data_IF_661395000279
#
_entry.id   IF_661395000279
#
_cell.length_a   1.000
_cell.length_b   1.000
_cell.length_c   1.000
_cell.angle_alpha   90.00
_cell.angle_beta   90.00
_cell.angle_gamma   90.00
#
_symmetry.space_group_name_H-M   'P 1'
#
loop_
_entity.id
_entity.type
_entity.pdbx_description
1 polymer ?
#
# COMPACT_ATOMS: atom_id res chain seq x y z
N UNK A 1 4.21 4.27 -3.34
CA UNK A 1 2.73 3.09 -3.10
C UNK A 1 1.76 3.48 -2.51
N UNK A 2 1.89 5.10 -1.71
CA UNK A 2 0.68 5.88 -1.47
C UNK A 2 -0.15 6.43 -2.59
N UNK A 3 0.60 6.70 -3.56
CA UNK A 3 0.47 7.68 -4.94
C UNK A 3 -0.13 6.66 -5.82
N UNK A 4 0.58 5.02 -6.00
CA UNK A 4 -0.22 4.23 -6.47
C UNK A 4 -1.52 3.72 -5.58
N UNK A 5 -1.62 3.52 -4.62
CA UNK A 5 -2.72 3.13 -3.66
C UNK A 5 -3.86 4.51 -4.21
N UNK A 6 -3.77 5.62 -4.21
CA UNK A 6 -4.69 6.61 -3.90
C UNK A 6 -4.93 6.47 -5.67
N UNK A 7 -4.46 6.41 -7.04
CA UNK A 7 -5.07 6.19 -7.73
C UNK A 7 -5.37 5.26 -8.64
N UNK A 8 -5.67 3.87 -7.62
CA UNK A 8 -5.98 2.61 -7.74
C UNK A 8 -7.43 2.68 -6.41
N UNK A 9 -7.70 3.86 -6.03
CA UNK A 9 -8.87 4.29 -5.62
C UNK A 9 -9.04 3.92 -4.33
N UNK A 10 -7.79 3.65 -3.65
CA UNK A 10 -7.44 3.72 -2.52
C UNK A 10 -7.83 2.19 -1.78
N UNK A 11 -7.38 1.41 -2.78
CA UNK A 11 -7.24 -0.70 -2.01
C UNK A 11 -6.64 -1.26 -3.03
N UNK A 12 -5.53 -1.64 -2.68
CA UNK A 12 -5.13 -3.14 -4.15
C UNK A 12 -4.88 -4.30 -3.26
N UNK A 13 -4.67 -5.31 -3.79
CA UNK A 13 -3.88 -6.45 -3.65
C UNK A 13 -2.04 -6.25 -3.43
N UNK A 14 -1.55 -6.98 -2.39
CA UNK A 14 -0.05 -6.86 -2.48
C UNK A 14 0.18 -7.51 -3.68
N UNK A 15 0.58 -8.15 -4.33
CA UNK A 15 0.86 -8.93 -5.49
C UNK A 15 0.56 -7.94 -6.35
N UNK A 16 -0.55 -7.39 -6.89
CA UNK A 16 -0.56 -6.20 -7.74
C UNK A 16 0.41 -4.64 -7.51
N UNK A 17 0.38 -4.11 -6.24
CA UNK A 17 0.94 -3.11 -6.05
C UNK A 17 2.81 -3.55 -6.33
N UNK A 18 3.11 -4.70 -5.60
CA UNK A 18 4.22 -5.44 -6.00
C UNK A 18 4.84 -5.18 -8.04
N UNK A 19 3.55 -5.89 -8.41
CA UNK A 19 4.09 -5.55 -10.10
C UNK A 19 4.07 -4.14 -10.40
N UNK A 20 3.21 -3.66 -10.06
CA UNK A 20 3.38 -1.81 -10.58
C UNK A 20 4.97 -1.51 -10.21
N UNK A 21 5.41 -1.55 -8.52
CA UNK A 21 6.50 -1.01 -8.12
C UNK A 21 7.66 -1.13 -8.90
N UNK A 22 7.70 -2.67 -9.01
CA UNK A 22 8.90 -3.18 -9.20
C UNK A 22 9.26 -3.46 -11.40
N UNK A 23 8.46 -2.03 -11.70
CA UNK A 23 8.63 -2.26 -12.96
C UNK A 23 9.39 -0.69 -13.19
N UNK A 24 9.27 -0.20 -12.27
CA UNK A 24 9.81 1.53 -12.10
C UNK A 24 11.15 1.43 -11.40
N UNK A 25 11.33 0.50 -10.32
CA UNK A 25 12.07 0.39 -8.82
C UNK A 25 12.78 -1.30 -8.90
N UNK A 26 13.94 -1.07 -8.48
CA UNK A 26 14.65 -2.40 -8.03
C UNK A 26 14.48 -3.06 -6.59
N UNK A 27 12.86 -3.42 -6.73
CA UNK A 27 12.37 -3.30 -5.43
C UNK A 27 12.53 -5.35 -4.70
N UNK A 28 12.20 -5.91 -4.03
CA UNK A 28 12.18 -7.26 -3.29
C UNK A 28 10.75 -7.11 -3.02
N UNK A 29 10.15 -8.57 -2.74
CA UNK A 29 8.86 -8.72 -1.98
C UNK A 29 9.80 -8.36 -0.09
N UNK A 30 10.33 -8.63 0.23
CA UNK A 30 10.99 -8.66 1.46
C UNK A 30 10.75 -6.96 1.93
N UNK A 31 11.22 -5.89 0.66
CA UNK A 31 11.37 -4.87 0.86
C UNK A 31 10.22 -4.20 0.71
N UNK A 32 9.18 -4.64 0.17
CA UNK A 32 7.43 -3.96 -0.03
C UNK A 32 7.13 -4.76 1.59
N UNK A 33 7.22 -5.64 1.99
CA UNK A 33 6.92 -6.18 3.22
C UNK A 33 7.22 -5.18 4.25
N UNK A 34 8.39 -4.84 4.51
CA UNK A 34 8.92 -3.94 5.10
C UNK A 34 8.34 -2.19 4.94
N UNK A 35 8.30 -1.98 4.15
CA UNK A 35 7.36 -0.33 3.83
C UNK A 35 6.22 -0.48 4.22
N UNK A 36 5.34 -1.52 3.74
CA UNK A 36 4.08 -2.02 4.22
C UNK A 36 3.93 -1.74 5.82
N UNK A 37 4.78 -2.25 6.56
CA UNK A 37 4.66 -2.79 8.37
C UNK A 37 5.14 -1.38 8.29
N UNK A 38 5.94 -0.13 8.19
CA UNK A 38 6.28 1.17 8.22
C UNK A 38 5.10 1.65 7.84
N UNK A 39 4.48 1.75 6.99
CA UNK A 39 3.34 3.06 6.24
C UNK A 39 2.20 2.33 7.01
N UNK A 40 1.86 0.92 7.85
CA UNK A 40 0.60 0.63 8.71
C UNK A 40 1.15 0.99 10.01
N UNK A 41 2.30 0.88 10.60
CA UNK A 41 2.48 1.37 11.80
C UNK A 41 2.47 2.88 11.92
N UNK A 42 2.90 4.04 10.85
CA UNK A 42 2.28 4.91 10.93
C UNK A 42 1.03 5.43 10.41
N UNK A 43 -0.02 4.67 10.23
CA UNK A 43 -1.21 4.53 10.04
C UNK A 43 -1.70 5.31 8.51
N UNK A 44 -0.83 5.39 7.89
CA UNK A 44 -0.90 5.61 6.17
C UNK A 44 -1.96 4.50 5.63
N UNK A 45 -1.50 3.51 5.47
CA UNK A 45 -2.54 2.20 5.39
C UNK A 45 -2.47 1.36 6.32
N UNK A 46 -4.31 0.36 6.22
CA UNK A 46 -4.22 -0.51 6.59
C UNK A 46 -3.52 -2.12 6.09
N UNK A 47 -3.23 -3.11 6.89
CA UNK A 47 -3.25 -4.35 5.62
C UNK A 47 -4.18 -5.89 6.24
N UNK A 48 -4.69 -6.04 5.26
CA UNK A 48 -5.73 -6.93 5.84
C UNK A 48 -5.56 -8.26 4.85
N UNK A 49 -5.41 -9.85 5.41
CA UNK A 49 -5.72 -11.11 4.97
C UNK A 49 -6.72 -11.28 4.14
N UNK A 50 -6.98 -11.52 2.97
CA UNK A 50 -7.88 -12.26 2.25
C UNK A 50 -7.50 -13.55 2.15
N UNK A 51 -6.63 -13.65 2.12
CA UNK A 51 -6.32 -15.39 2.17
C UNK A 51 -4.58 -15.89 2.61
N UNK A 52 -4.06 -17.03 2.71
CA UNK A 52 -3.06 -17.48 3.42
C UNK A 52 -1.99 -16.30 2.97
N UNK A 53 -2.16 -16.30 1.50
CA UNK A 53 -1.22 -15.71 0.95
C UNK A 53 -1.07 -14.43 0.02
N UNK A 54 -2.73 -14.07 0.33
CA UNK A 54 -3.00 -12.35 -0.22
C UNK A 54 -3.28 -11.57 0.83
N UNK A 55 -3.20 -10.49 0.42
CA UNK A 55 -3.10 -9.41 1.64
C UNK A 55 -3.53 -7.94 0.49
N UNK A 56 -4.68 -7.46 1.47
CA UNK A 56 -5.35 -5.97 0.49
C UNK A 56 -4.55 -5.20 1.27
N UNK A 57 -3.82 -4.03 0.85
CA UNK A 57 -3.54 -2.59 1.39
C UNK A 57 -5.02 -1.95 1.09
N UNK A 58 -5.45 -0.94 2.26
CA UNK A 58 -5.98 0.28 2.33
C UNK A 58 -5.55 1.29 2.52
N UNK A 59 -5.98 2.40 1.92
CA UNK A 59 -5.27 3.82 2.04
C UNK A 59 -6.44 4.71 3.51
N UNK A 60 -5.48 4.77 4.55
CA UNK A 60 -6.96 5.16 5.54
C UNK A 60 -7.39 6.39 5.13
N UNK A 61 -8.14 6.89 6.35
CA UNK A 61 -8.52 8.39 6.15
C UNK A 61 -7.14 9.19 6.60
N UNK A 62 -6.58 9.12 7.49
CA UNK A 62 -5.18 9.57 7.59
C UNK A 62 -3.82 9.55 6.22
N UNK A 63 -3.78 8.35 5.65
CA UNK A 63 -3.30 8.82 4.55
C UNK A 63 -4.07 9.63 3.43
N UNK A 64 -5.25 9.63 3.58
CA UNK A 64 -5.90 10.81 1.94
C UNK A 64 -6.07 12.00 2.68
N UNK A 65 -5.62 12.14 4.10
CA UNK A 65 -5.36 13.56 4.41
C UNK A 65 -3.72 14.02 4.59
N UNK A 66 -3.29 13.17 4.74
CA UNK A 66 -1.78 13.28 4.20
C UNK A 66 -1.37 14.22 2.84
N UNK A 67 -2.38 12.88 2.03
CA UNK A 67 -2.06 12.76 0.44
C UNK A 67 -3.07 14.35 -0.32
N UNK A 68 -3.80 15.46 1.16
CA UNK A 68 -4.79 15.99 0.38
C UNK A 68 -6.16 15.82 -0.48
N UNK A 69 -6.34 14.70 -0.15
CA UNK A 69 -7.10 14.04 -1.18
C UNK A 69 -8.62 14.45 -0.48
N UNK A 70 -8.25 14.67 1.06
CA UNK A 70 -9.75 14.92 1.56
C UNK A 70 -9.17 16.39 3.08
N UNK A 71 -10.39 16.51 3.70
CA UNK A 71 -10.15 17.51 4.47
C UNK A 71 -10.37 17.31 6.10
#
# INVERSE_FOLDING_TARGET
ILEILAENGGIIKDSELFELLRREYDISISDLMKYLMILEMRGYISVSSASENVRIIHLTRYGKEQLGLIK
#
